data_IF_373917503639
#
_entry.id   IF_373917503639
#
_cell.length_a   1.000
_cell.length_b   1.000
_cell.length_c   1.000
_cell.angle_alpha   90.00
_cell.angle_beta   90.00
_cell.angle_gamma   90.00
#
_symmetry.space_group_name_H-M   'P 1'
#
loop_
_entity.id
_entity.type
_entity.pdbx_description
1 polymer ?
#
# COMPACT_ATOMS: atom_id res chain seq x y z
N UNK A 1 17.02 17.47 12.74
CA UNK A 1 15.86 18.00 12.90
C UNK A 1 15.06 16.64 13.23
N UNK A 2 14.33 16.49 13.93
CA UNK A 2 13.02 15.52 14.28
C UNK A 2 12.36 15.27 12.68
N UNK A 3 12.62 14.30 12.46
CA UNK A 3 11.52 13.81 11.83
C UNK A 3 10.10 13.51 12.14
N UNK A 4 8.74 13.99 11.89
CA UNK A 4 7.51 13.75 12.19
C UNK A 4 7.16 13.03 11.06
N UNK A 5 6.63 11.39 11.87
CA UNK A 5 6.07 10.29 10.95
C UNK A 5 4.78 11.27 10.62
N UNK A 6 4.56 10.47 9.16
CA UNK A 6 3.27 10.93 8.92
C UNK A 6 1.71 9.67 10.05
N UNK A 7 0.64 11.17 9.64
CA UNK A 7 -0.24 10.72 10.58
C UNK A 7 -1.09 9.75 9.44
N UNK A 8 -2.43 8.98 9.97
CA UNK A 8 -3.21 8.06 9.07
C UNK A 8 -3.81 8.89 8.05
N UNK A 9 -4.55 10.04 8.51
CA UNK A 9 -5.02 11.11 7.49
C UNK A 9 -3.99 11.30 6.21
N UNK A 10 -2.66 11.83 6.62
CA UNK A 10 -1.71 11.75 5.91
C UNK A 10 -1.04 10.57 5.39
N UNK A 11 -0.83 9.56 5.11
CA UNK A 11 -1.30 8.31 4.64
C UNK A 11 -2.28 8.07 3.68
N UNK A 12 -3.32 8.57 4.08
CA UNK A 12 -4.25 8.56 2.91
C UNK A 12 -3.86 9.31 1.92
N UNK A 13 -4.18 10.16 2.23
CA UNK A 13 -3.53 11.51 1.16
C UNK A 13 -2.38 11.09 0.39
N UNK A 14 -1.11 10.60 1.10
CA UNK A 14 -0.33 9.75 -0.03
C UNK A 14 -0.43 8.74 -1.07
N UNK A 15 -1.17 8.24 -0.66
CA UNK A 15 -2.21 7.04 -1.58
C UNK A 15 -2.96 7.63 -2.63
N UNK A 16 -4.01 8.72 -2.39
CA UNK A 16 -4.94 9.13 -3.12
C UNK A 16 -3.99 9.67 -4.02
N UNK A 17 -3.03 10.37 -3.47
CA UNK A 17 -1.82 11.50 -5.07
C UNK A 17 -1.33 10.08 -5.57
N UNK A 18 -1.14 9.05 -5.28
CA UNK A 18 -0.67 8.78 -6.03
C UNK A 18 -1.02 7.19 -6.75
N UNK A 19 -2.69 7.08 -6.52
CA UNK A 19 -3.44 6.92 -7.24
C UNK A 19 -4.20 7.92 -8.51
N UNK A 20 -3.44 9.13 -8.39
CA UNK A 20 -4.20 10.11 -9.62
C UNK A 20 -2.81 10.14 -10.64
N UNK A 21 -1.57 9.67 -9.72
CA UNK A 21 -0.56 9.52 -10.63
C UNK A 21 -0.21 8.40 -11.52
N UNK A 22 -0.63 7.22 -10.78
CA UNK A 22 -1.16 5.97 -11.43
C UNK A 22 -2.00 5.98 -13.00
N UNK A 23 -3.09 6.49 -12.29
CA UNK A 23 -4.43 6.61 -13.48
C UNK A 23 -4.24 7.56 -14.36
N UNK A 24 -3.41 8.86 -14.44
CA UNK A 24 -2.59 9.97 -15.10
C UNK A 24 -2.08 9.49 -15.96
N UNK A 25 -0.89 8.99 -15.53
CA UNK A 25 0.21 8.18 -16.63
C UNK A 25 0.41 6.71 -16.69
N UNK A 26 -0.56 6.10 -16.45
CA UNK A 26 -0.59 4.48 -16.40
C UNK A 26 -1.49 3.94 -16.60
N UNK A 27 -2.56 4.31 -16.70
CA UNK A 27 -3.80 3.84 -17.13
C UNK A 27 -3.96 2.53 -18.30
N UNK A 28 -3.01 2.97 -19.20
CA UNK A 28 -2.80 2.08 -20.34
C UNK A 28 -2.23 0.78 -19.45
N UNK A 29 -1.46 0.51 -18.59
CA UNK A 29 -1.36 -0.81 -17.95
C UNK A 29 -2.35 -1.51 -17.39
N UNK A 30 -3.44 -0.67 -16.79
CA UNK A 30 -4.39 -1.16 -16.25
C UNK A 30 -5.45 -1.51 -17.12
N UNK A 31 -5.86 -0.67 -18.32
CA UNK A 31 -6.63 -1.09 -19.88
C UNK A 31 -5.72 -2.40 -20.49
N UNK A 32 -4.57 -2.65 -20.35
CA UNK A 32 -4.03 -4.02 -21.33
C UNK A 32 -3.89 -4.90 -19.73
N UNK A 33 -4.71 -4.98 -19.00
CA UNK A 33 -4.64 -6.24 -17.77
C UNK A 33 -3.42 -6.83 -17.33
N UNK A 34 -2.26 -6.05 -17.46
CA UNK A 34 -0.88 -6.47 -16.48
C UNK A 34 -0.79 -7.04 -15.39
N UNK A 35 0.06 -7.72 -14.83
CA UNK A 35 0.28 -8.44 -13.71
C UNK A 35 0.44 -7.40 -12.61
N UNK A 36 -0.72 -7.70 -11.22
CA UNK A 36 -0.42 -7.01 -10.23
C UNK A 36 0.70 -6.37 -9.78
N UNK A 37 1.78 -7.22 -9.80
CA UNK A 37 3.13 -6.67 -9.48
C UNK A 37 3.52 -5.71 -10.42
N UNK A 38 3.54 -5.43 -11.88
CA UNK A 38 3.81 -4.51 -12.68
C UNK A 38 2.60 -3.02 -12.03
N UNK A 39 1.60 -3.04 -11.47
CA UNK A 39 0.74 -2.00 -11.32
C UNK A 39 1.24 -1.27 -10.11
N UNK A 40 1.58 -2.87 -9.00
CA UNK A 40 2.40 -2.10 -7.44
C UNK A 40 3.92 -1.45 -7.88
N UNK A 41 4.67 -1.96 -8.00
CA UNK A 41 5.73 -1.89 -8.83
C UNK A 41 5.53 -0.05 -8.90
N UNK A 42 4.76 0.41 -9.95
CA UNK A 42 4.08 1.88 -10.36
C UNK A 42 3.73 2.70 -9.31
N UNK A 43 2.44 2.28 -8.28
CA UNK A 43 2.31 2.72 -7.62
C UNK A 43 3.12 2.92 -6.35
N UNK A 44 4.19 1.89 -5.81
CA UNK A 44 5.15 1.99 -5.23
C UNK A 44 6.26 3.32 -5.44
N UNK A 45 6.51 3.50 -7.14
CA UNK A 45 7.62 4.60 -6.82
C UNK A 45 6.78 5.96 -6.85
N UNK A 46 5.28 5.75 -7.25
CA UNK A 46 4.84 7.60 -6.66
C UNK A 46 4.68 7.57 -5.44
N UNK A 47 4.20 6.36 -4.76
CA UNK A 47 4.29 6.59 -3.46
C UNK A 47 5.70 6.76 -2.54
N UNK A 48 6.83 6.76 -2.86
CA UNK A 48 8.14 6.54 -2.50
C UNK A 48 8.45 8.18 -2.78
N UNK A 49 8.51 8.84 -4.18
CA UNK A 49 8.59 9.97 -4.44
C UNK A 49 7.34 11.00 -3.53
N UNK A 50 6.15 10.88 -3.32
CA UNK A 50 5.58 11.80 -2.88
C UNK A 50 5.51 11.35 -1.27
N UNK A 51 6.09 10.68 -0.65
CA UNK A 51 6.49 9.95 1.12
C UNK A 51 7.68 11.24 1.28
N UNK A 52 8.85 11.05 0.27
CA UNK A 52 9.91 11.94 0.83
C UNK A 52 9.90 13.18 0.55
N UNK A 53 8.65 13.93 -0.59
CA UNK A 53 8.37 15.09 -0.52
C UNK A 53 7.84 15.72 0.55
N UNK A 54 6.63 14.96 1.29
CA UNK A 54 6.30 14.80 2.34
C UNK A 54 6.83 14.89 3.57
N UNK A 55 7.95 14.06 3.91
CA UNK A 55 9.29 14.49 5.06
C UNK A 55 9.88 15.12 4.67
N UNK A 56 9.76 16.26 3.61
CA UNK A 56 11.25 16.94 3.61
C UNK A 56 12.54 16.52 3.29
N UNK A 57 12.73 15.32 2.68
CA UNK A 57 13.93 14.40 2.81
C UNK A 57 14.38 14.18 1.31
N UNK A 58 15.87 14.02 1.04
CA UNK A 58 16.34 13.63 -0.37
C UNK A 58 15.66 11.91 -0.87
N UNK A 59 15.57 12.30 -2.20
CA UNK A 59 14.44 10.76 -3.03
C UNK A 59 15.52 9.90 -2.61
N UNK A 60 15.04 8.82 -1.97
CA UNK A 60 15.86 7.74 -1.74
C UNK A 60 16.41 7.38 -0.18
N UNK A 61 16.07 8.29 0.59
CA UNK A 61 16.72 8.42 1.93
C UNK A 61 16.33 7.48 2.78
N UNK A 62 16.60 5.95 2.47
CA UNK A 62 16.38 5.22 3.19
C UNK A 62 16.96 5.02 4.96
N UNK A 63 17.42 6.19 5.30
CA UNK A 63 17.75 6.22 6.65
C UNK A 63 16.37 6.81 7.45
N UNK A 64 15.54 7.03 6.82
CA UNK A 64 13.54 7.17 7.31
C UNK A 64 13.07 6.34 7.12
N UNK A 65 12.36 5.96 5.84
CA UNK A 65 11.16 5.26 5.60
C UNK A 65 11.60 4.34 3.96
N UNK A 66 11.25 3.36 4.11
CA UNK A 66 11.55 2.63 2.55
C UNK A 66 10.08 2.39 1.88
N UNK A 67 9.97 2.24 0.28
CA UNK A 67 8.59 2.06 0.11
C UNK A 67 9.28 0.68 -0.68
N UNK A 68 9.00 -0.28 -0.37
CA UNK A 68 8.99 -1.85 -0.85
C UNK A 68 8.19 -2.89 -1.36
N UNK A 69 7.97 -3.14 -2.39
CA UNK A 69 7.62 -4.28 -3.32
C UNK A 69 8.28 -5.77 -2.76
N UNK A 70 7.15 -6.90 -2.67
CA UNK A 70 7.17 -7.87 -2.17
C UNK A 70 8.26 -8.24 -1.34
N UNK A 71 8.34 -7.61 -0.37
CA UNK A 71 9.77 -7.16 0.67
C UNK A 71 9.33 -8.56 1.66
N UNK A 72 9.81 -9.72 1.52
CA UNK A 72 10.39 -10.94 2.44
C UNK A 72 10.63 -11.21 3.81
N UNK A 73 11.29 -10.50 4.27
CA UNK A 73 12.39 -9.97 5.37
C UNK A 73 11.40 -9.67 6.60
N UNK A 74 11.36 -10.30 8.20
CA UNK A 74 11.42 -9.73 9.15
C UNK A 74 12.42 -9.89 9.66
N UNK A 75 13.32 -9.06 10.00
CA UNK A 75 14.72 -8.54 10.53
C UNK A 75 15.25 -9.46 9.77
N UNK A 76 15.88 -11.10 9.79
CA UNK A 76 16.98 -11.99 8.99
C UNK A 76 15.51 -13.35 9.18
N UNK A 77 14.77 -13.15 9.45
CA UNK A 77 13.58 -14.52 9.38
C UNK A 77 12.57 -13.89 8.47
N UNK A 78 12.12 -15.12 7.25
CA UNK A 78 10.89 -14.30 6.25
C UNK A 78 10.31 -14.03 6.66
N UNK A 79 9.02 -12.80 6.20
CA UNK A 79 7.94 -12.21 6.63
C UNK A 79 6.42 -13.19 5.95
N UNK A 80 5.96 -14.15 7.89
CA UNK A 80 4.83 -14.51 7.93
C UNK A 80 3.84 -13.69 8.51
N UNK A 81 2.87 -12.88 7.41
CA UNK A 81 2.02 -12.56 7.37
C UNK A 81 0.52 -12.97 8.32
N UNK A 82 0.64 -14.33 8.29
CA UNK A 82 -0.26 -15.29 8.74
C UNK A 82 0.00 -16.53 9.30
N UNK A 83 -0.26 -17.00 11.01
CA UNK A 83 0.26 -17.97 11.17
C UNK A 83 0.18 -19.46 10.14
N UNK A 84 1.55 -20.09 10.08
CA UNK A 84 0.99 -21.31 9.98
C UNK A 84 0.83 -21.10 8.33
N UNK A 85 0.64 -20.00 7.48
CA UNK A 85 0.59 -19.49 5.91
C UNK A 85 2.33 -19.44 5.52
N UNK A 86 2.43 -20.23 4.38
CA UNK A 86 3.51 -20.09 3.50
C UNK A 86 3.56 -18.43 3.46
N UNK A 87 4.83 -18.21 3.30
CA UNK A 87 4.96 -16.62 3.52
C UNK A 87 4.66 -15.86 2.54
N UNK A 88 3.79 -15.59 2.56
CA UNK A 88 2.82 -14.44 1.36
C UNK A 88 3.55 -12.83 1.59
N UNK A 89 3.98 -12.56 1.13
CA UNK A 89 4.85 -11.57 0.76
C UNK A 89 3.52 -10.40 0.56
N UNK A 90 3.75 -9.18 1.37
CA UNK A 90 3.17 -8.06 0.89
C UNK A 90 3.21 -7.24 -0.32
N UNK A 91 1.93 -6.69 -1.38
CA UNK A 91 2.43 -6.27 -2.68
C UNK A 91 3.16 -5.05 -2.36
N UNK A 92 2.53 -4.12 -1.37
CA UNK A 92 3.86 -2.75 -1.25
C UNK A 92 3.48 -2.69 0.28
N UNK A 93 4.76 -1.91 0.90
CA UNK A 93 5.02 -1.29 1.84
C UNK A 93 5.52 -0.25 2.05
N UNK A 94 4.76 0.68 3.59
CA UNK A 94 6.49 1.53 3.76
C UNK A 94 6.65 1.09 5.22
N UNK A 95 7.59 1.05 5.50
CA UNK A 95 8.27 0.56 6.76
C UNK A 95 9.55 0.44 7.06
N UNK A 96 10.67 0.52 7.88
CA UNK A 96 11.62 0.64 8.00
C UNK A 96 12.81 -0.99 8.00
N UNK A 97 12.93 -1.31 6.79
CA UNK A 97 13.86 -2.36 6.90
C UNK A 97 14.95 -3.26 8.02
N UNK A 98 14.66 -4.13 8.36
CA UNK A 98 15.50 -4.84 9.30
C UNK A 98 14.71 -4.75 10.98
N UNK A 99 13.65 -4.11 11.01
CA UNK A 99 13.05 -3.75 12.17
C UNK A 99 11.51 -3.82 12.09
N UNK A 100 10.83 -3.56 13.03
CA UNK A 100 9.16 -3.31 13.64
C UNK A 100 8.78 -2.51 13.82
N UNK A 101 9.30 -1.87 14.37
CA UNK A 101 8.98 -0.29 15.02
C UNK A 101 9.11 0.21 13.95
N UNK A 102 7.55 0.69 14.08
CA UNK A 102 6.70 1.58 13.36
C UNK A 102 6.81 1.86 11.75
N UNK A 103 6.14 0.62 11.49
CA UNK A 103 5.73 0.20 9.70
C UNK A 103 4.21 1.00 9.66
N UNK A 104 4.17 1.49 8.47
CA UNK A 104 3.60 2.59 8.53
C UNK A 104 2.14 2.25 7.31
N UNK A 105 2.45 1.75 6.21
CA UNK A 105 1.25 1.21 5.49
C UNK A 105 1.81 -0.17 4.87
N UNK A 106 0.59 -1.19 4.50
CA UNK A 106 1.06 -2.49 4.09
C UNK A 106 -0.27 -2.03 3.24
N UNK A 107 -0.05 -2.75 1.78
CA UNK A 107 -1.17 -2.70 0.61
C UNK A 107 -0.86 -4.34 0.47
N UNK A 108 -2.12 -4.36 0.09
CA UNK A 108 -2.96 -5.49 -1.09
C UNK A 108 -3.15 -5.11 -2.33
N UNK A 109 -2.89 -4.95 -3.52
CA UNK A 109 -3.24 -5.06 -4.84
C UNK A 109 -4.21 -6.16 -5.46
N UNK A 110 -5.11 -5.71 -6.02
CA UNK A 110 -5.98 -6.60 -6.73
C UNK A 110 -6.01 -5.48 -8.07
N UNK A 111 -6.95 -6.56 -9.49
CA UNK A 111 -7.16 -5.79 -10.34
C UNK A 111 -8.70 -6.22 -11.06
N UNK A 112 -9.41 -5.79 -11.29
CA UNK A 112 -11.02 -6.22 -11.58
C UNK A 112 -11.37 -7.43 -11.46
N UNK A 113 -11.61 -7.44 -10.01
CA UNK A 113 -12.21 -8.22 -9.06
C UNK A 113 -13.58 -7.57 -8.72
N UNK A 114 -14.26 -8.40 -9.31
CA UNK A 114 -16.01 -8.44 -8.81
C UNK A 114 -16.55 -8.80 -8.06
N UNK A 115 -15.73 -9.99 -6.42
CA UNK A 115 -16.16 -9.98 -5.85
C UNK A 115 -15.25 -10.25 -4.42
N UNK A 116 -16.28 -9.91 -3.11
CA UNK A 116 -15.41 -9.66 -2.26
C UNK A 116 -14.14 -9.70 -1.67
N UNK A 117 -13.34 -9.32 -0.84
CA UNK A 117 -12.02 -9.33 -0.57
C UNK A 117 -11.88 -10.73 0.10
N UNK A 118 -10.94 -11.16 -0.75
CA UNK A 118 -10.63 -12.94 -0.25
C UNK A 118 -10.54 -12.93 1.19
N UNK A 119 -10.44 -14.15 1.90
CA UNK A 119 -10.03 -14.56 3.21
C UNK A 119 -8.71 -14.59 3.24
N UNK A 120 -7.78 -14.84 2.60
CA UNK A 120 -6.49 -14.74 2.63
C UNK A 120 -5.64 -13.26 2.80
N UNK A 121 -6.62 -11.92 2.18
CA UNK A 121 -5.79 -11.03 1.99
C UNK A 121 -6.70 -10.30 3.43
N UNK A 122 -8.14 -10.83 3.45
CA UNK A 122 -8.25 -10.23 4.59
C UNK A 122 -7.88 -10.48 6.05
N UNK A 123 -7.55 -11.40 6.30
CA UNK A 123 -6.17 -12.33 7.42
C UNK A 123 -5.51 -11.53 7.56
N UNK A 124 -4.77 -11.37 6.18
CA UNK A 124 -3.20 -10.85 5.99
C UNK A 124 -3.36 -9.21 6.31
N UNK A 125 -4.28 -8.14 6.19
CA UNK A 125 -4.45 -6.92 6.27
C UNK A 125 -4.83 -6.95 7.97
N UNK A 126 -5.70 -7.79 8.38
CA UNK A 126 -6.29 -7.81 10.27
C UNK A 126 -4.55 -8.20 10.65
N UNK A 127 -3.82 -9.53 10.45
CA UNK A 127 -3.21 -9.72 10.80
C UNK A 127 -1.95 -8.67 11.07
N UNK A 128 -1.79 -7.73 9.96
CA UNK A 128 -0.63 -7.48 9.94
C UNK A 128 -1.01 -5.73 10.20
N UNK A 129 -2.24 -5.57 10.94
CA UNK A 129 -2.33 -3.74 11.45
C UNK A 129 -2.66 -4.36 12.59
N UNK A 130 -2.82 -5.17 13.37
CA UNK A 130 -3.11 -5.82 14.71
C UNK A 130 -2.05 -5.21 15.53
N UNK A 131 -2.56 -4.31 16.87
CA UNK A 131 -0.92 -3.87 17.49
C UNK A 131 -0.59 -5.09 18.15
N UNK A 132 -0.81 -6.37 18.67
CA UNK A 132 -0.84 -7.41 19.14
C UNK A 132 0.39 -8.02 18.92
N UNK A 133 0.49 -8.23 17.06
CA UNK A 133 0.97 -9.24 16.58
C UNK A 133 2.56 -8.30 16.49
N UNK A 134 3.37 -8.71 15.80
CA UNK A 134 4.86 -8.77 15.53
C UNK A 134 4.73 -7.31 14.60
N UNK A 135 4.10 -7.55 13.71
CA UNK A 135 4.26 -6.20 12.21
C UNK A 135 3.78 -4.85 12.48
N UNK A 136 2.58 -5.06 13.30
CA UNK A 136 1.72 -3.52 13.98
C UNK A 136 1.66 -2.56 12.47
N UNK A 137 1.63 -2.55 11.79
CA UNK A 137 1.47 -1.64 10.53
C UNK A 137 0.23 -1.18 10.82
N UNK A 138 0.63 0.77 11.00
CA UNK A 138 -0.09 1.30 11.47
C UNK A 138 -1.81 1.93 10.64
N UNK A 139 -1.39 1.56 9.67
CA UNK A 139 -2.69 1.20 8.40
C UNK A 139 -2.29 0.51 7.68
N UNK A 140 -3.35 -0.24 7.04
CA UNK A 140 -3.28 -1.86 5.72
C UNK A 140 -4.74 -1.00 4.93
N UNK A 141 -4.23 -1.16 3.40
CA UNK A 141 -4.92 -1.55 2.82
C UNK A 141 -5.30 -2.71 1.29
N UNK A 142 -6.64 -2.65 1.30
CA UNK A 142 -7.29 -4.01 0.15
C UNK A 142 -7.73 -2.77 -0.98
N UNK A 143 -6.24 -2.63 -2.40
CA UNK A 143 -6.72 -1.55 -3.11
C UNK A 143 -7.55 -2.64 -4.58
N UNK A 144 -8.15 -2.68 -4.68
CA UNK A 144 -9.29 -3.07 -6.02
C UNK A 144 -8.78 -2.01 -7.30
N UNK A 145 -7.89 -2.37 -7.69
CA UNK A 145 -8.05 -1.33 -9.42
C UNK A 145 -8.72 -1.94 -10.56
N UNK A 146 -9.38 -0.40 -10.61
CA UNK A 146 -10.19 -1.11 -12.42
C UNK A 146 -10.33 0.18 -12.96
N UNK A 147 -10.75 0.06 -14.32
CA UNK A 147 -10.65 0.62 -15.46
C UNK A 147 -10.33 2.41 -15.20
N UNK A 148 -11.31 2.92 -14.52
CA UNK A 148 -11.58 4.07 -14.54
C UNK A 148 -12.12 4.83 -12.88
N UNK A 149 -11.39 3.73 -11.68
CA UNK A 149 -12.40 3.41 -10.53
C UNK A 149 -11.27 2.95 -9.56
N UNK A 150 -11.24 3.04 -8.47
CA UNK A 150 -10.36 1.77 -7.21
C UNK A 150 -11.73 1.77 -6.18
N UNK A 151 -11.59 0.51 -5.49
CA UNK A 151 -12.59 0.23 -4.06
C UNK A 151 -11.24 0.01 -3.32
N UNK A 152 -10.95 0.72 -2.45
CA UNK A 152 -10.45 0.87 -1.87
C UNK A 152 -11.06 0.19 0.03
N UNK A 153 -10.36 -0.79 0.79
CA UNK A 153 -10.82 -1.12 1.90
C UNK A 153 -9.49 -0.55 3.18
N UNK A 154 -9.88 -0.04 4.05
CA UNK A 154 -8.91 0.40 4.88
C UNK A 154 -8.72 -0.64 6.11
N UNK A 155 -7.69 -1.10 6.64
CA UNK A 155 -7.39 -1.41 7.52
C UNK A 155 -7.17 -0.69 9.03
N UNK A 156 -7.24 -0.86 10.08
CA UNK A 156 -6.18 -0.17 11.49
C UNK A 156 -6.88 -1.47 12.59
N UNK A 157 -5.45 -1.36 13.71
CA UNK A 157 -6.11 -2.39 14.80
C UNK A 157 -6.34 -3.63 14.46
N UNK A 158 -6.23 -4.29 12.72
CA UNK A 158 -6.87 -5.69 12.95
C UNK A 158 -8.20 -5.64 12.44
N UNK A 159 -9.25 -4.37 12.28
CA UNK A 159 -10.65 -4.21 12.32
C UNK A 159 -10.65 -3.74 10.26
N UNK A 160 -11.22 -4.02 9.53
CA UNK A 160 -11.45 -3.82 8.19
C UNK A 160 -12.67 -2.68 8.24
N UNK A 161 -11.99 -1.43 7.74
CA UNK A 161 -13.31 -0.31 7.27
C UNK A 161 -14.23 -0.42 6.41
N UNK A 162 -14.92 0.51 6.26
CA UNK A 162 -15.97 0.12 4.83
C UNK A 162 -15.36 0.61 3.27
N UNK A 163 -15.59 -0.41 2.54
CA UNK A 163 -14.97 -0.15 1.42
C UNK A 163 -15.63 1.42 0.79
N UNK A 164 -14.69 2.11 -0.06
CA UNK A 164 -14.86 3.26 -0.80
C UNK A 164 -14.92 3.05 -1.88
N UNK A 165 -15.20 3.85 -2.78
CA UNK A 165 -15.22 3.80 -4.30
C UNK A 165 -14.07 5.01 -4.69
N UNK A 166 -12.99 5.11 -4.96
CA UNK A 166 -12.17 6.49 -5.57
C UNK A 166 -12.61 6.25 -7.08
N UNK A 167 -13.19 7.62 -7.67
CA UNK A 167 -13.18 7.87 -8.49
C UNK A 167 -12.05 8.46 -9.31
N UNK A 168 -11.40 7.81 -10.84
CA UNK A 168 -11.15 9.06 -11.05
C UNK A 168 -11.64 10.27 -11.93
N UNK A 169 -11.65 11.38 -11.75
CA UNK A 169 -11.81 12.42 -12.59
C UNK A 169 -11.58 12.91 -13.78
N UNK A 170 -10.09 12.17 -14.10
CA UNK A 170 -9.51 13.09 -15.39
C UNK A 170 -10.06 12.44 -16.50
N UNK A 171 -11.08 12.23 -16.80
CA UNK A 171 -11.83 12.40 -18.13
C UNK A 171 -12.19 14.17 -18.18
N UNK A 172 -12.38 14.92 -17.14
CA UNK A 172 -12.93 16.36 -17.41
C UNK A 172 -11.26 17.21 -17.73
N UNK A 173 -10.20 16.75 -17.64
CA UNK A 173 -9.07 17.72 -17.76
C UNK A 173 -8.57 16.62 -18.91
N UNK A 174 -8.80 16.90 -19.86
CA UNK A 174 -8.13 16.54 -21.57
C UNK A 174 -6.79 17.31 -21.02
N UNK A 175 -5.78 16.32 -22.99
CA UNK A 175 -4.54 16.97 -23.30
C UNK A 175 -4.91 18.15 -23.51
#
# INVERSE_FOLDING_TARGET
MEIKEPTVEELKVLVDKALVHLYRRDVDLIRRGVQEETLSHRLALYLEVLLCEHLHIELFDQTVYDVDTEYNKNGEDPKRLVPGGGGKRPDIIVHKRGRNDNNLLIIEVKKNINFQIGTSDDNKLRGATNPNHDFRYRLGLYLNLMSDCADLTWYRNGIQGAMIQWNWEGLAYGE
#
